data_IF_843070437880
#
_entry.id   IF_843070437880
#
_cell.length_a   1.000
_cell.length_b   1.000
_cell.length_c   1.000
_cell.angle_alpha   90.00
_cell.angle_beta   90.00
_cell.angle_gamma   90.00
#
_symmetry.space_group_name_H-M   'P 1'
#
loop_
_entity.id
_entity.type
_entity.pdbx_description
1 polymer ?
#
# COMPACT_ATOMS: atom_id res chain seq x y z
N UNK A 1 -30.62 20.92 -24.07
CA UNK A 1 -29.77 20.24 -23.66
C UNK A 1 -29.77 18.94 -22.68
N UNK A 2 -30.51 18.26 -22.55
CA UNK A 2 -31.10 17.51 -21.64
C UNK A 2 -29.26 16.68 -21.77
N UNK A 3 -29.23 16.71 -20.32
CA UNK A 3 -27.77 16.37 -19.20
C UNK A 3 -28.00 14.77 -19.31
N UNK A 4 -27.18 13.89 -20.01
CA UNK A 4 -27.11 12.55 -19.50
C UNK A 4 -26.92 12.45 -18.34
N UNK A 5 -28.03 12.25 -17.88
CA UNK A 5 -27.58 11.13 -15.76
C UNK A 5 -26.48 10.63 -16.01
N UNK A 6 -25.74 10.39 -15.92
CA UNK A 6 -24.05 9.80 -15.79
C UNK A 6 -24.47 8.43 -15.34
N UNK A 7 -25.05 7.20 -15.54
CA UNK A 7 -25.13 6.06 -14.67
C UNK A 7 -24.35 6.06 -14.06
N UNK A 8 -24.23 5.72 -12.47
CA UNK A 8 -23.92 5.65 -11.64
C UNK A 8 -23.62 3.89 -11.06
N UNK A 9 -23.12 3.31 -11.60
CA UNK A 9 -22.68 1.67 -11.84
C UNK A 9 -22.26 1.32 -10.13
N UNK A 10 -22.28 2.15 -9.40
CA UNK A 10 -21.34 2.25 -7.79
C UNK A 10 -22.91 2.23 -6.86
N UNK A 11 -23.88 2.27 -7.52
CA UNK A 11 -25.04 2.46 -6.14
C UNK A 11 -25.78 0.67 -6.48
N UNK A 12 -25.79 0.65 -5.14
CA UNK A 12 -26.92 -0.69 -5.07
C UNK A 12 -28.20 -0.70 -6.03
N UNK A 13 -28.28 -1.95 -6.18
CA UNK A 13 -28.94 -2.46 -7.58
C UNK A 13 -28.36 -2.41 -9.25
N UNK A 14 -27.41 -2.15 -9.26
CA UNK A 14 -26.77 -1.72 -10.37
C UNK A 14 -26.33 -3.38 -11.23
N UNK A 15 -27.08 -3.34 -12.34
CA UNK A 15 -27.24 -5.04 -13.13
C UNK A 15 -25.23 -4.87 -13.81
N UNK A 16 -24.40 -5.66 -12.79
CA UNK A 16 -22.83 -5.82 -12.98
C UNK A 16 -23.14 -7.09 -12.65
N UNK A 17 -22.39 -7.81 -13.83
CA UNK A 17 -21.84 -9.45 -13.15
C UNK A 17 -20.54 -9.29 -12.72
N UNK A 18 -20.36 -10.22 -12.10
CA UNK A 18 -18.92 -10.65 -11.09
C UNK A 18 -17.46 -10.62 -12.07
N UNK A 19 -18.10 -10.69 -13.04
CA UNK A 19 -16.81 -11.23 -13.92
C UNK A 19 -16.35 -9.40 -14.97
N UNK A 20 -17.43 -8.77 -14.80
CA UNK A 20 -17.64 -7.10 -15.41
C UNK A 20 -16.88 -6.32 -14.37
N UNK A 21 -17.43 -6.67 -13.20
CA UNK A 21 -16.66 -6.00 -11.52
C UNK A 21 -15.10 -6.34 -11.53
N UNK A 22 -14.70 -7.49 -11.91
CA UNK A 22 -13.30 -7.93 -11.48
C UNK A 22 -12.45 -7.47 -12.92
N UNK A 23 -13.19 -7.25 -14.50
CA UNK A 23 -12.19 -6.88 -15.16
C UNK A 23 -12.21 -5.57 -15.07
N UNK A 24 -13.32 -4.36 -15.02
CA UNK A 24 -13.42 -2.69 -14.60
C UNK A 24 -12.52 -2.86 -13.27
N UNK A 25 -12.43 -3.51 -12.82
CA UNK A 25 -11.55 -3.52 -11.35
C UNK A 25 -10.53 -3.35 -11.21
N UNK A 26 -9.72 -4.55 -12.59
CA UNK A 26 -8.38 -4.56 -12.44
C UNK A 26 -7.76 -4.04 -13.44
N UNK A 27 -8.59 -3.17 -14.71
CA UNK A 27 -8.33 -2.21 -15.57
C UNK A 27 -8.36 -0.86 -14.70
N UNK A 28 -9.27 -0.41 -13.81
CA UNK A 28 -9.14 0.46 -12.99
C UNK A 28 -7.80 0.64 -11.87
N UNK A 29 -7.71 -0.49 -10.81
CA UNK A 29 -6.52 -0.65 -10.08
C UNK A 29 -5.23 -0.66 -11.07
N UNK A 30 -4.86 -0.90 -12.54
CA UNK A 30 -3.36 -1.20 -13.07
C UNK A 30 -3.55 0.45 -13.64
N UNK A 31 -4.19 1.51 -14.33
CA UNK A 31 -4.14 2.36 -14.70
C UNK A 31 -4.03 3.70 -13.53
N UNK A 32 -4.91 3.59 -12.96
CA UNK A 32 -4.81 4.38 -11.61
C UNK A 32 -3.72 4.07 -10.91
N UNK A 33 -2.92 3.23 -10.64
CA UNK A 33 -1.50 2.81 -10.17
C UNK A 33 -0.27 3.33 -11.30
N UNK A 34 -0.69 3.09 -12.65
CA UNK A 34 0.86 3.62 -13.63
C UNK A 34 0.64 5.10 -13.27
N UNK A 35 -0.64 5.29 -13.00
CA UNK A 35 -1.05 6.77 -12.90
C UNK A 35 -0.01 7.81 -11.37
N UNK A 36 -0.23 7.03 -10.60
CA UNK A 36 -0.06 7.09 -9.43
C UNK A 36 1.47 7.00 -9.06
N UNK A 37 2.38 5.85 -9.84
CA UNK A 37 3.23 4.97 -9.04
C UNK A 37 4.43 6.75 -9.02
N UNK A 38 4.77 7.42 -9.91
CA UNK A 38 5.78 8.29 -9.78
C UNK A 38 5.67 8.81 -8.53
N UNK A 39 4.97 9.69 -7.63
CA UNK A 39 4.39 9.76 -6.40
C UNK A 39 4.76 8.69 -5.39
N UNK A 40 4.59 7.10 -5.55
CA UNK A 40 5.39 5.98 -4.82
C UNK A 40 6.73 6.00 -5.08
N UNK A 41 7.43 6.48 -5.86
CA UNK A 41 8.77 6.00 -6.40
C UNK A 41 9.43 7.45 -5.70
N UNK A 42 8.83 8.77 -5.65
CA UNK A 42 9.26 9.67 -4.86
C UNK A 42 9.21 9.47 -3.23
N UNK A 43 8.17 9.20 -2.83
CA UNK A 43 7.70 8.28 -1.56
C UNK A 43 9.29 7.04 -0.87
N UNK A 44 8.98 6.30 -2.12
CA UNK A 44 10.73 5.07 -1.26
C UNK A 44 11.71 6.11 -1.29
N UNK A 45 12.31 7.03 -2.29
CA UNK A 45 12.80 7.50 -2.39
C UNK A 45 13.37 8.44 -0.79
N UNK A 46 12.47 9.19 -0.85
CA UNK A 46 12.04 10.52 0.56
C UNK A 46 12.67 9.31 2.09
N UNK A 47 12.01 8.03 1.74
CA UNK A 47 12.17 6.85 2.62
C UNK A 47 13.30 6.35 2.78
N UNK A 48 14.18 6.06 2.06
CA UNK A 48 15.71 5.84 1.54
C UNK A 48 16.70 6.95 1.94
N UNK A 49 16.02 7.82 2.01
CA UNK A 49 17.13 9.24 2.47
C UNK A 49 17.64 9.21 4.20
N UNK A 50 19.33 8.86 4.05
CA UNK A 50 19.76 8.91 5.35
C UNK A 50 20.06 10.02 5.85
N UNK A 51 20.31 11.30 5.50
CA UNK A 51 20.48 12.15 5.95
C UNK A 51 20.59 12.55 7.14
N UNK A 52 20.99 13.57 8.61
CA UNK A 52 19.74 14.46 8.92
C UNK A 52 18.69 15.00 8.74
N UNK A 53 18.08 14.88 9.66
CA UNK A 53 16.48 15.89 9.34
C UNK A 53 17.27 17.41 9.14
N UNK A 54 18.34 18.09 9.49
CA UNK A 54 18.80 19.66 9.01
C UNK A 54 19.08 19.13 7.59
N UNK A 55 19.51 18.31 6.73
CA UNK A 55 20.37 17.98 5.56
C UNK A 55 19.28 17.24 4.69
N UNK A 56 18.58 17.58 5.10
CA UNK A 56 17.56 16.54 4.26
C UNK A 56 17.47 17.50 3.05
N UNK A 57 17.31 16.76 2.09
CA UNK A 57 16.91 16.79 0.54
C UNK A 57 15.34 17.42 0.43
N UNK A 58 15.13 18.63 -0.46
CA UNK A 58 13.66 18.65 -0.81
C UNK A 58 13.68 17.87 -1.41
N UNK A 59 11.81 17.69 -1.61
CA UNK A 59 10.99 16.72 -2.43
C UNK A 59 11.55 16.87 -4.01
N UNK A 60 11.77 18.58 -3.78
CA UNK A 60 11.76 19.22 -5.36
C UNK A 60 13.33 18.77 -6.20
N UNK A 61 14.44 18.68 -4.91
CA UNK A 61 15.88 18.21 -5.30
C UNK A 61 16.18 16.51 -5.33
N UNK A 62 15.13 16.18 -4.30
CA UNK A 62 14.87 14.48 -4.93
C UNK A 62 14.63 14.28 -6.65
N UNK A 63 13.02 14.84 -6.96
CA UNK A 63 12.83 14.98 -8.52
C UNK A 63 13.72 15.56 -9.36
N UNK A 64 14.17 16.83 -9.04
CA UNK A 64 15.17 17.30 -10.13
C UNK A 64 16.45 16.03 -10.15
N UNK A 65 17.13 15.56 -8.97
CA UNK A 65 17.99 14.75 -8.73
C UNK A 65 17.24 12.70 -9.83
N UNK A 66 16.50 12.96 -9.82
CA UNK A 66 15.84 11.84 -10.32
C UNK A 66 15.77 11.66 -11.65
N UNK A 67 15.50 12.79 -11.90
CA UNK A 67 15.21 13.51 -13.77
C UNK A 67 16.36 13.55 -14.59
N UNK A 68 17.14 14.20 -13.51
CA UNK A 68 18.51 14.60 -14.38
C UNK A 68 19.57 13.32 -14.54
N UNK A 69 19.54 12.73 -13.36
CA UNK A 69 20.71 11.48 -13.12
C UNK A 69 20.04 10.31 -13.68
N UNK A 70 18.70 9.73 -13.57
CA UNK A 70 18.49 8.44 -14.09
C UNK A 70 17.14 8.67 -15.19
N UNK A 71 16.39 10.05 -15.84
CA UNK A 71 15.81 10.31 -16.57
C UNK A 71 14.29 9.94 -15.92
N UNK A 72 13.21 10.02 -17.08
CA UNK A 72 11.80 10.36 -16.91
C UNK A 72 11.27 9.25 -16.22
N UNK A 73 11.60 7.88 -17.35
CA UNK A 73 11.42 6.76 -16.81
C UNK A 73 11.52 6.40 -15.50
N UNK A 74 12.77 6.64 -14.96
CA UNK A 74 12.52 6.14 -13.61
C UNK A 74 11.65 6.68 -12.42
N UNK A 75 11.06 7.46 -12.69
CA UNK A 75 9.48 7.56 -11.69
C UNK A 75 9.06 6.36 -11.81
N UNK A 76 8.79 5.75 -12.57
CA UNK A 76 8.33 4.31 -12.93
C UNK A 76 9.13 2.85 -12.36
N UNK A 77 10.21 3.95 -11.90
CA UNK A 77 10.92 1.81 -11.94
C UNK A 77 10.42 1.56 -10.26
N UNK A 78 10.34 0.21 -10.66
CA UNK A 78 9.84 -0.96 -9.59
C UNK A 78 8.00 -0.70 -9.72
N UNK A 79 7.56 -0.29 -11.19
CA UNK A 79 6.38 -0.67 -11.27
C UNK A 79 5.72 -1.79 -11.47
N UNK A 80 6.44 -2.22 -12.35
CA UNK A 80 6.27 -4.06 -12.59
C UNK A 80 5.81 -4.69 -11.22
N UNK A 81 6.79 -5.17 -10.36
CA UNK A 81 6.64 -5.84 -9.24
C UNK A 81 5.82 -5.61 -8.21
N UNK A 82 5.27 -3.65 -8.69
CA UNK A 82 4.03 -3.29 -7.56
C UNK A 82 3.10 -3.78 -8.49
N UNK A 83 2.75 -3.64 -9.06
CA UNK A 83 1.39 -4.25 -9.84
C UNK A 83 0.89 -5.26 -10.06
N UNK A 84 2.06 -6.92 -9.68
CA UNK A 84 2.02 -7.72 -9.57
C UNK A 84 1.63 -8.25 -8.15
N UNK A 85 2.47 -7.47 -7.15
CA UNK A 85 2.18 -7.24 -5.78
C UNK A 85 0.48 -6.95 -5.54
N UNK A 86 0.22 -6.13 -6.00
CA UNK A 86 -1.31 -5.43 -6.20
C UNK A 86 -2.44 -6.50 -6.30
N UNK A 87 -2.15 -7.17 -7.59
CA UNK A 87 -2.90 -8.13 -8.08
C UNK A 87 -2.73 -9.59 -7.06
N UNK A 88 -1.83 -10.32 -6.58
CA UNK A 88 -1.55 -10.94 -5.65
C UNK A 88 -2.30 -10.56 -4.11
N UNK A 89 -2.01 -9.38 -3.86
CA UNK A 89 -2.11 -9.18 -2.48
C UNK A 89 -4.51 -9.31 -2.76
N UNK A 90 -4.40 -8.87 -3.40
CA UNK A 90 -5.97 -8.78 -3.33
C UNK A 90 -6.87 -9.74 -3.29
N UNK A 91 -6.02 -11.04 -4.34
CA UNK A 91 -6.37 -12.70 -4.64
C UNK A 91 -6.44 -13.36 -3.02
N UNK A 92 -4.69 -13.40 -2.55
CA UNK A 92 -5.35 -13.71 -1.08
C UNK A 92 -5.03 -13.20 -0.10
N UNK A 93 -5.57 -11.93 -0.18
CA UNK A 93 -6.36 -11.41 0.67
C UNK A 93 -8.15 -12.04 0.92
N UNK A 94 -8.22 -12.20 0.05
CA UNK A 94 -9.87 -12.62 0.02
C UNK A 94 -9.77 -13.64 -0.21
N UNK A 95 -9.43 -14.53 -0.34
CA UNK A 95 -9.28 -16.00 -0.16
C UNK A 95 -8.84 -16.38 1.62
N UNK A 96 -7.80 -15.26 2.08
CA UNK A 96 -7.45 -16.01 3.45
C UNK A 96 -9.05 -15.39 4.27
N UNK A 97 -9.76 -14.17 3.49
CA UNK A 97 -10.50 -13.83 4.46
C UNK A 97 -11.39 -15.06 4.63
N UNK A 98 -11.93 -15.36 3.44
CA UNK A 98 -12.96 -16.20 3.48
C UNK A 98 -12.51 -17.38 4.14
N UNK A 99 -11.30 -18.13 4.27
CA UNK A 99 -11.03 -19.09 4.66
C UNK A 99 -11.00 -18.72 6.08
N UNK A 100 -10.20 -17.76 7.11
CA UNK A 100 -10.23 -17.43 8.08
C UNK A 100 -11.65 -17.25 8.76
N UNK A 101 -12.91 -16.26 8.08
CA UNK A 101 -14.00 -16.04 8.24
C UNK A 101 -15.24 -17.64 8.78
N UNK A 102 -14.72 -18.19 7.50
CA UNK A 102 -15.27 -19.66 7.58
C UNK A 102 -15.09 -20.38 8.57
N UNK A 103 -13.81 -20.53 8.90
CA UNK A 103 -13.28 -21.69 10.16
C UNK A 103 -13.62 -20.67 11.61
N UNK A 104 -13.88 -19.37 11.67
CA UNK A 104 -13.62 -19.15 12.82
C UNK A 104 -15.16 -19.17 13.20
N UNK A 105 -16.15 -18.87 12.52
CA UNK A 105 -17.41 -18.95 12.63
C UNK A 105 -17.62 -20.74 12.92
N UNK A 106 -17.07 -21.33 12.26
CA UNK A 106 -17.46 -22.88 12.76
C UNK A 106 -16.61 -23.15 14.11
N UNK A 107 -15.40 -22.44 14.77
CA UNK A 107 -15.09 -22.23 15.83
C UNK A 107 -16.25 -21.70 16.62
N UNK A 108 -16.74 -20.65 16.66
CA UNK A 108 -18.09 -20.00 17.25
C UNK A 108 -18.96 -20.98 17.67
N UNK A 109 -19.58 -21.35 16.91
CA UNK A 109 -20.21 -22.63 16.67
C UNK A 109 -20.42 -23.74 17.61
N UNK A 110 -19.06 -24.31 17.25
CA UNK A 110 -18.39 -25.62 18.21
C UNK A 110 -18.12 -25.07 19.49
N UNK A 111 -18.09 -24.06 19.56
CA UNK A 111 -17.38 -23.87 21.12
C UNK A 111 -18.78 -23.43 22.11
N UNK A 112 -19.73 -22.05 21.11
CA UNK A 112 -20.52 -21.66 21.81
C UNK A 112 -20.08 -20.79 22.68
N UNK A 113 -19.32 -19.70 21.89
CA UNK A 113 -18.85 -18.59 21.91
C UNK A 113 -19.15 -17.44 20.97
N UNK A 114 -19.27 -16.11 21.18
CA UNK A 114 -19.87 -15.29 20.13
C UNK A 114 -18.74 -14.07 20.25
N UNK A 115 -18.20 -13.62 19.54
CA UNK A 115 -17.34 -12.80 19.22
C UNK A 115 -18.55 -11.06 18.71
N UNK A 116 -18.14 -10.44 19.10
CA UNK A 116 -18.34 -8.88 18.61
C UNK A 116 -18.41 -9.11 16.92
N UNK A 117 -19.16 -8.80 16.20
CA UNK A 117 -18.45 -8.53 14.82
C UNK A 117 -17.85 -7.28 14.51
N UNK A 118 -17.53 -6.69 15.44
CA UNK A 118 -16.29 -5.74 15.36
C UNK A 118 -14.78 -6.81 15.61
N UNK A 119 -15.07 -7.63 16.59
CA UNK A 119 -14.05 -8.02 16.87
C UNK A 119 -13.57 -10.01 15.91
N UNK A 120 -14.70 -10.00 15.37
CA UNK A 120 -14.83 -11.18 14.10
C UNK A 120 -13.85 -10.68 13.02
N UNK A 121 -14.48 -9.24 12.66
CA UNK A 121 -13.63 -8.34 11.51
C UNK A 121 -11.82 -8.42 12.07
N UNK A 122 -12.15 -7.91 12.81
CA UNK A 122 -10.60 -7.58 13.23
C UNK A 122 -9.48 -8.84 13.51
N UNK A 123 -10.19 -9.80 13.50
CA UNK A 123 -9.38 -11.27 13.46
C UNK A 123 -9.07 -11.50 12.36
N UNK A 124 -10.46 -11.78 11.26
CA UNK A 124 -10.11 -12.09 10.44
C UNK A 124 -9.61 -11.00 9.30
N UNK A 125 -9.88 -9.99 9.66
CA UNK A 125 -9.29 -8.51 8.72
C UNK A 125 -7.16 -8.57 9.09
N UNK A 126 -7.30 -8.44 10.43
CA UNK A 126 -5.72 -8.86 10.31
C UNK A 126 -4.78 -10.68 10.20
N UNK A 127 -5.54 -11.52 10.19
CA UNK A 127 -4.90 -12.13 9.75
C UNK A 127 -4.77 -12.85 7.90
N UNK A 128 -6.24 -12.50 7.28
CA UNK A 128 -5.82 -12.34 5.99
C UNK A 128 -4.51 -10.96 5.76
N UNK A 129 -4.69 -9.80 6.22
CA UNK A 129 -3.86 -8.84 5.63
C UNK A 129 -2.28 -9.72 6.24
N UNK A 130 -1.90 -10.37 7.30
CA UNK A 130 -0.41 -10.72 7.12
C UNK A 130 -0.03 -11.74 6.61
N UNK A 131 -1.24 -12.92 5.97
CA UNK A 131 -0.96 -13.80 4.87
C UNK A 131 -1.02 -13.29 3.67
N UNK A 132 -1.67 -12.30 3.42
CA UNK A 132 -1.10 -11.59 1.69
C UNK A 132 0.06 -11.08 2.09
N UNK A 133 0.42 -10.23 3.22
CA UNK A 133 1.49 -9.33 3.54
C UNK A 133 2.66 -10.44 3.14
N UNK A 134 2.66 -11.58 3.57
CA UNK A 134 4.06 -12.73 3.53
C UNK A 134 3.71 -13.14 2.47
N UNK A 135 2.92 -13.62 1.93
CA UNK A 135 2.68 -14.18 0.25
C UNK A 135 3.16 -13.40 -0.84
N UNK A 136 2.95 -11.53 -0.50
CA UNK A 136 3.32 -10.58 -1.33
C UNK A 136 4.43 -10.31 -0.79
N UNK A 137 5.61 -10.64 -0.10
CA UNK A 137 6.76 -10.18 0.51
C UNK A 137 7.75 -9.73 -0.44
N UNK A 138 8.34 -10.89 -1.10
CA UNK A 138 9.36 -10.84 -2.16
C UNK A 138 8.98 -9.66 -3.22
N UNK A 139 7.64 -9.23 -3.79
CA UNK A 139 7.27 -8.10 -4.95
C UNK A 139 7.63 -6.83 -4.20
N UNK A 140 7.26 -6.94 -3.06
CA UNK A 140 7.88 -5.79 -2.14
C UNK A 140 8.90 -5.33 -1.68
N UNK A 141 9.76 -5.97 -1.40
CA UNK A 141 11.26 -6.05 -1.56
C UNK A 141 11.78 -5.70 -3.19
N UNK A 142 11.50 -6.57 -4.08
CA UNK A 142 11.92 -5.87 -5.88
C UNK A 142 11.29 -4.68 -5.97
N UNK A 143 10.27 -3.91 -5.45
CA UNK A 143 10.13 -2.80 -6.09
C UNK A 143 11.26 -1.90 -4.92
N UNK A 144 10.86 -2.05 -4.04
CA UNK A 144 12.12 -1.25 -2.96
C UNK A 144 13.36 -1.39 -3.73
N UNK A 145 14.22 -2.09 -3.87
CA UNK A 145 15.49 -2.49 -4.68
C UNK A 145 15.67 -2.01 -6.01
N UNK A 146 14.56 -1.75 -6.28
CA UNK A 146 14.31 -1.50 -8.22
C UNK A 146 14.63 0.13 -7.96
N UNK A 147 13.23 1.02 -7.27
CA UNK A 147 13.58 2.00 -6.56
C UNK A 147 14.84 2.70 -6.40
N UNK A 148 15.44 1.90 -5.32
CA UNK A 148 16.62 2.31 -4.47
C UNK A 148 17.96 2.75 -5.63
N UNK A 149 17.76 1.53 -6.37
CA UNK A 149 18.63 2.04 -7.72
C UNK A 149 18.99 2.74 -8.51
N UNK A 150 20.04 4.06 -8.01
CA UNK A 150 20.24 5.17 -8.72
C UNK A 150 20.81 5.05 -10.00
N UNK A 151 21.43 3.92 -10.37
CA UNK A 151 21.71 3.91 -11.89
C UNK A 151 21.13 4.40 -12.90
N UNK A 152 21.46 4.89 -14.35
CA UNK A 152 20.24 4.76 -15.54
C UNK A 152 20.16 3.67 -16.23
N UNK A 153 20.79 2.90 -15.81
CA UNK A 153 20.53 1.35 -16.73
C UNK A 153 19.22 0.82 -15.84
N UNK A 154 17.91 0.38 -16.34
CA UNK A 154 16.88 -0.07 -15.78
C UNK A 154 17.12 -1.88 -15.29
N UNK A 155 17.60 -2.18 -14.47
CA UNK A 155 17.84 -3.27 -14.04
C UNK A 155 16.51 -4.03 -14.22
N UNK A 156 16.70 -5.10 -14.51
CA UNK A 156 15.35 -6.31 -14.94
C UNK A 156 14.92 -6.50 -12.94
N UNK A 157 14.13 -6.83 -13.24
CA UNK A 157 13.25 -7.90 -12.19
C UNK A 157 14.13 -9.30 -12.05
N UNK A 158 14.44 -9.99 -13.00
CA UNK A 158 15.23 -11.18 -13.09
C UNK A 158 16.67 -11.10 -12.36
N UNK A 159 17.29 -9.81 -13.02
CA UNK A 159 18.87 -9.89 -12.62
C UNK A 159 18.74 -9.52 -11.16
N UNK A 160 17.99 -8.89 -10.22
CA UNK A 160 17.78 -8.26 -9.22
C UNK A 160 17.10 -9.34 -8.34
N UNK A 161 16.54 -10.74 -8.69
CA UNK A 161 16.26 -11.54 -7.91
C UNK A 161 17.20 -12.78 -8.14
N UNK A 162 18.39 -12.87 -9.32
CA UNK A 162 19.26 -13.23 -9.00
C UNK A 162 20.61 -13.51 -8.20
N UNK A 163 20.90 -12.05 -8.44
CA UNK A 163 21.46 -10.58 -7.29
C UNK A 163 21.37 -11.57 -5.28
N UNK A 164 19.89 -11.52 -5.23
CA UNK A 164 19.39 -10.92 -3.58
C UNK A 164 19.87 -13.29 -3.41
N UNK A 165 19.18 -13.80 -4.45
CA UNK A 165 19.46 -14.98 -4.38
C UNK A 165 20.90 -15.56 -4.00
N UNK A 166 21.66 -15.42 -4.76
CA UNK A 166 23.20 -15.95 -4.69
C UNK A 166 23.57 -14.53 -4.04
N UNK A 167 23.28 -13.77 -3.73
CA UNK A 167 24.38 -12.83 -2.35
C UNK A 167 24.17 -13.28 -0.43
N UNK A 168 22.47 -13.03 -0.44
CA UNK A 168 21.39 -13.55 0.99
C UNK A 168 20.74 -14.66 1.09
N UNK A 169 20.66 -14.99 -0.14
CA UNK A 169 19.28 -16.47 0.11
C UNK A 169 18.21 -16.03 -0.06
N UNK A 170 17.46 -17.25 0.11
CA UNK A 170 15.83 -16.78 0.32
C UNK A 170 15.15 -15.97 1.40
N UNK A 171 16.54 -15.96 2.21
CA UNK A 171 16.13 -15.01 3.81
C UNK A 171 16.56 -13.62 3.11
N UNK A 172 16.82 -13.61 2.14
CA UNK A 172 17.15 -12.31 1.88
C UNK A 172 15.68 -11.65 1.53
N UNK A 173 14.93 -12.45 0.61
CA UNK A 173 13.63 -12.00 0.03
C UNK A 173 12.35 -11.41 1.30
N UNK A 174 13.18 -12.08 2.41
CA UNK A 174 12.21 -11.50 3.47
C UNK A 174 12.87 -10.34 4.20
N UNK A 175 13.85 -10.25 3.82
CA UNK A 175 14.49 -9.13 4.84
C UNK A 175 13.56 -7.58 5.07
N UNK A 176 13.16 -7.43 6.14
CA UNK A 176 12.37 -6.60 6.73
C UNK A 176 10.72 -6.89 7.18
N UNK A 177 10.27 -8.02 7.12
CA UNK A 177 9.50 -8.82 7.37
C UNK A 177 9.08 -8.50 8.90
N UNK A 178 9.55 -8.08 9.80
CA UNK A 178 8.97 -8.34 11.13
C UNK A 178 8.44 -6.96 11.53
N UNK A 179 9.48 -5.83 10.81
CA UNK A 179 8.49 -4.36 10.97
C UNK A 179 7.15 -4.42 9.91
N UNK A 180 7.34 -5.27 8.75
CA UNK A 180 6.22 -5.05 8.02
C UNK A 180 5.00 -5.52 8.81
N UNK A 181 4.87 -7.08 9.57
CA UNK A 181 3.72 -7.41 10.36
C UNK A 181 3.58 -7.20 11.30
N UNK A 182 4.25 -6.61 12.07
CA UNK A 182 3.67 -5.25 13.07
C UNK A 182 3.18 -4.10 12.33
N UNK A 183 3.17 -3.60 11.48
CA UNK A 183 2.67 -2.52 10.71
C UNK A 183 1.47 -3.03 10.13
N UNK A 184 1.07 -3.96 9.82
CA UNK A 184 -0.14 -4.45 9.34
C UNK A 184 -0.88 -4.93 10.44
N UNK A 185 -0.35 -5.22 11.19
CA UNK A 185 -1.30 -6.36 12.31
C UNK A 185 -1.67 -4.80 13.62
N UNK A 186 -1.14 -3.75 13.91
CA UNK A 186 -1.36 -1.89 14.17
C UNK A 186 -1.84 -1.47 12.98
N UNK A 187 -1.82 -1.60 11.97
CA UNK A 187 -2.97 -0.94 10.84
C UNK A 187 -4.25 -0.55 10.99
N UNK A 188 -4.56 -2.20 11.33
CA UNK A 188 -6.04 -2.81 11.21
C UNK A 188 -6.35 -2.23 12.28
N UNK A 189 -6.13 -2.18 13.59
CA UNK A 189 -6.41 -2.10 14.87
C UNK A 189 -6.77 -0.61 14.62
N UNK A 190 -5.50 0.07 14.14
CA UNK A 190 -5.59 1.18 14.20
C UNK A 190 -6.86 2.41 13.68
N UNK A 191 -6.60 1.58 12.27
CA UNK A 191 -7.88 2.36 11.24
C UNK A 191 -9.02 2.10 11.89
N UNK A 192 -9.58 0.99 12.62
CA UNK A 192 -10.78 0.87 13.28
C UNK A 192 -11.24 1.49 14.66
N UNK A 193 -10.15 2.27 15.31
CA UNK A 193 -10.26 2.58 16.71
C UNK A 193 -10.49 3.95 16.54
N UNK A 194 -9.35 4.58 15.30
CA UNK A 194 -9.57 5.96 14.56
C UNK A 194 -11.06 6.37 14.15
N UNK A 195 -11.61 4.87 13.19
CA UNK A 195 -12.62 4.98 12.13
C UNK A 195 -14.26 5.27 13.34
N UNK A 196 -14.16 4.31 14.53
CA UNK A 196 -15.12 4.41 15.79
C UNK A 196 -14.87 5.89 15.98
N UNK A 197 -13.93 6.73 16.34
CA UNK A 197 -14.10 7.90 17.15
C UNK A 197 -14.03 8.81 16.46
N UNK A 198 -13.85 9.38 14.92
CA UNK A 198 -14.38 9.80 13.91
C UNK A 198 -16.24 9.42 13.86
N UNK A 199 -16.43 8.53 13.88
CA UNK A 199 -18.29 8.14 13.64
C UNK A 199 -18.76 8.61 14.50
N UNK A 200 -18.25 9.03 15.65
CA UNK A 200 -19.10 9.43 16.71
C UNK A 200 -19.33 10.98 16.53
N UNK A 201 -18.65 11.48 16.10
CA UNK A 201 -18.29 12.98 15.21
C UNK A 201 -19.16 13.13 14.43
N UNK A 202 -19.20 11.93 13.57
CA UNK A 202 -19.94 12.39 12.50
C UNK A 202 -21.57 11.97 12.34
N UNK A 203 -21.81 11.42 13.72
CA UNK A 203 -23.34 11.04 14.21
C UNK A 203 -23.91 12.32 14.42
N UNK A 204 -23.00 13.19 14.47
CA UNK A 204 -23.55 14.40 15.34
C UNK A 204 -23.94 15.93 13.90
N UNK A 205 -23.02 15.33 12.95
CA UNK A 205 -23.16 16.26 11.79
C UNK A 205 -23.76 15.45 10.35
N UNK A 206 -24.34 14.71 10.57
CA UNK A 206 -25.26 14.07 9.45
C UNK A 206 -25.17 14.98 8.49
N UNK A 207 -25.34 16.24 8.53
CA UNK A 207 -26.01 16.91 7.20
C UNK A 207 -24.99 17.30 6.49
N UNK A 208 -23.90 17.21 6.82
CA UNK A 208 -22.47 17.09 5.82
C UNK A 208 -22.13 16.13 4.62
N UNK A 209 -22.48 16.38 3.21
CA UNK A 209 -22.51 15.19 2.27
C UNK A 209 -21.11 15.07 2.65
N UNK A 210 -20.69 13.62 2.20
CA UNK A 210 -19.27 13.02 2.36
C UNK A 210 -18.62 13.03 3.70
N UNK A 211 -19.24 13.01 4.76
CA UNK A 211 -18.94 13.10 5.76
C UNK A 211 -18.11 11.04 6.70
N UNK A 212 -18.67 10.70 5.87
CA UNK A 212 -18.06 9.41 6.24
C UNK A 212 -16.59 8.87 5.65
N UNK A 213 -16.75 9.42 4.18
CA UNK A 213 -15.51 9.84 3.44
C UNK A 213 -14.50 10.66 4.03
N UNK A 214 -14.91 11.68 4.97
CA UNK A 214 -13.67 12.28 5.92
C UNK A 214 -13.39 11.37 6.52
N UNK A 215 -14.48 10.85 7.99
CA UNK A 215 -13.86 10.17 8.29
C UNK A 215 -13.19 8.57 8.31
N UNK A 216 -13.30 8.42 6.98
CA UNK A 216 -12.24 7.08 6.27
C UNK A 216 -11.44 7.73 6.52
N UNK A 217 -11.13 8.92 5.59
CA UNK A 217 -9.69 9.73 5.22
C UNK A 217 -8.69 9.85 6.51
N UNK A 218 -9.53 10.85 7.76
CA UNK A 218 -8.82 11.28 8.57
C UNK A 218 -8.41 9.88 9.75
N UNK A 219 -9.21 9.44 9.48
CA UNK A 219 -8.78 7.24 10.11
C UNK A 219 -7.71 6.72 9.57
N UNK A 220 -7.53 6.75 8.60
CA UNK A 220 -6.44 6.49 7.13
C UNK A 220 -5.13 7.04 7.04
N UNK A 221 -5.88 8.22 7.51
CA UNK A 221 -4.13 9.47 7.92
C UNK A 221 -3.32 9.15 9.56
N UNK A 222 -4.46 9.27 10.51
CA UNK A 222 -3.94 8.87 11.38
C UNK A 222 -3.31 7.75 12.07
N UNK A 223 -4.27 6.54 11.26
CA UNK A 223 -3.40 5.11 11.41
C UNK A 223 -2.38 4.84 10.37
N UNK A 224 -2.23 5.84 9.51
CA UNK A 224 -0.88 6.15 8.84
C UNK A 224 -0.11 6.11 9.65
N UNK A 225 -0.02 7.54 10.39
CA UNK A 225 0.74 8.50 11.06
C UNK A 225 1.93 7.63 12.07
N UNK A 226 0.54 6.91 12.88
CA UNK A 226 1.24 6.36 13.82
C UNK A 226 2.12 4.69 13.31
N UNK A 227 1.76 4.17 12.41
CA UNK A 227 2.30 3.07 11.39
C UNK A 227 3.47 3.32 10.60
N UNK A 228 3.33 4.95 10.24
CA UNK A 228 5.14 5.37 9.15
C UNK A 228 6.00 4.92 9.51
N UNK A 229 6.72 5.16 11.14
CA UNK A 229 7.98 4.81 11.69
C UNK A 229 8.47 3.38 11.25
N UNK A 230 7.36 2.47 11.09
CA UNK A 230 7.25 0.72 10.78
C UNK A 230 7.52 0.71 9.43
N UNK A 231 6.84 1.41 8.63
CA UNK A 231 7.12 1.39 6.98
C UNK A 231 8.45 2.10 6.71
N UNK A 232 8.73 2.89 6.77
CA UNK A 232 10.42 3.67 7.03
C UNK A 232 11.13 2.86 7.44
N UNK A 233 10.91 1.77 8.29
CA UNK A 233 11.93 0.96 8.75
C UNK A 233 11.95 -0.29 7.97
N UNK A 234 11.14 -0.84 7.63
CA UNK A 234 10.73 -1.63 7.04
C UNK A 234 11.80 -1.53 5.66
N UNK A 235 11.26 -0.26 4.66
CA UNK A 235 11.86 -0.08 3.60
C UNK A 235 13.12 0.23 3.53
N UNK A 236 13.60 0.53 4.65
CA UNK A 236 15.39 0.61 5.26
C UNK A 236 15.59 -0.29 5.37
N UNK A 237 15.49 -1.76 6.34
CA UNK A 237 16.36 -2.97 5.64
C UNK A 237 16.13 -3.90 4.68
N UNK A 238 15.03 -3.28 3.66
CA UNK A 238 14.92 -3.89 2.27
C UNK A 238 15.98 -3.41 1.64
N UNK A 239 16.85 -2.55 1.72
CA UNK A 239 18.21 -1.68 0.93
C UNK A 239 19.19 -2.25 1.53
N UNK A 240 19.13 -2.16 3.06
CA UNK A 240 20.28 -2.42 3.63
C UNK A 240 21.22 -3.19 3.57
N UNK A 241 20.89 -4.36 2.94
CA UNK A 241 22.08 -5.07 2.33
C UNK A 241 22.85 -5.19 0.75
N UNK A 242 21.94 -4.24 0.00
CA UNK A 242 22.53 -3.78 -1.07
C UNK A 242 23.39 -2.31 -1.09
N UNK A 243 22.70 -2.05 -0.47
CA UNK A 243 23.67 -0.06 0.37
C UNK A 243 25.09 -0.33 1.20
N UNK A 244 25.28 -1.57 2.03
CA UNK A 244 26.39 -1.54 2.31
C UNK A 244 26.81 -2.74 2.14
N UNK A 245 26.46 -3.66 1.38
CA UNK A 245 27.59 -5.05 0.84
C UNK A 245 27.09 -6.00 2.10
N UNK A 246 26.67 -5.81 2.69
CA UNK A 246 26.82 -6.88 4.30
C UNK A 246 25.40 -7.45 4.51
N UNK A 247 25.45 -8.34 5.33
CA UNK A 247 23.90 -9.38 6.09
C UNK A 247 23.32 -8.22 6.94
N UNK A 248 22.14 -8.40 6.30
CA UNK A 248 20.90 -7.64 6.88
C UNK A 248 21.21 -7.17 8.45
N UNK A 249 21.37 -6.42 9.17
CA UNK A 249 20.97 -5.69 10.61
C UNK A 249 19.65 -6.00 10.99
N UNK A 250 19.60 -6.21 12.31
CA UNK A 250 18.69 -6.67 13.51
C UNK A 250 17.79 -4.78 13.01
N UNK A 251 16.30 -5.32 12.61
CA UNK A 251 15.41 -3.95 12.82
C UNK A 251 15.62 -3.19 13.77
N UNK A 252 16.00 -3.46 14.77
CA UNK A 252 15.69 -2.73 16.36
C UNK A 252 17.21 -1.85 16.06
N UNK A 253 18.31 -2.33 15.60
CA UNK A 253 19.90 -1.71 15.62
C UNK A 253 19.48 -0.55 14.47
N UNK A 254 18.88 -0.96 13.66
CA UNK A 254 18.79 0.09 12.39
C UNK A 254 17.82 1.18 12.97
N UNK A 255 16.81 0.75 13.42
CA UNK A 255 15.84 1.51 14.31
C UNK A 255 16.48 3.22 15.26
N UNK A 256 17.34 2.20 16.10
CA UNK A 256 17.98 2.92 17.36
C UNK A 256 19.54 3.85 16.27
N UNK A 257 19.86 3.40 15.21
CA UNK A 257 21.07 4.18 14.58
C UNK A 257 19.88 5.67 13.75
N UNK A 258 19.02 4.95 13.30
CA UNK A 258 17.97 6.15 13.08
C UNK A 258 17.82 7.05 13.71
N UNK A 259 17.16 6.85 14.91
CA UNK A 259 17.08 7.86 15.59
C UNK A 259 17.91 8.71 16.59
N UNK A 260 19.17 8.16 16.53
CA UNK A 260 20.22 8.87 16.35
C UNK A 260 20.90 9.83 15.89
N UNK A 261 21.06 9.09 13.96
CA UNK A 261 21.49 9.93 13.25
C UNK A 261 20.85 11.10 12.73
N UNK A 262 19.24 10.51 12.59
CA UNK A 262 18.59 11.53 11.93
C UNK A 262 17.48 12.27 12.29
N UNK A 263 17.05 11.91 13.85
CA UNK A 263 16.05 12.40 14.87
C UNK A 263 14.58 11.64 14.22
N UNK A 264 13.45 11.15 15.09
CA UNK A 264 12.46 11.34 15.18
C UNK A 264 11.64 11.31 13.65
N UNK A 265 11.73 12.57 13.46
CA UNK A 265 11.06 12.81 12.03
C UNK A 265 12.10 12.34 10.93
N UNK A 266 13.07 11.63 10.94
CA UNK A 266 13.69 10.92 9.56
C UNK A 266 12.77 9.65 9.11
N UNK A 267 11.96 9.31 10.28
CA UNK A 267 11.29 8.03 10.46
C UNK A 267 9.90 8.57 9.56
N UNK A 268 9.59 9.82 9.30
CA UNK A 268 8.04 10.42 8.84
C UNK A 268 8.85 10.96 7.14
N UNK A 269 9.88 10.62 6.83
CA UNK A 269 9.89 10.89 5.33
C UNK A 269 9.11 10.65 4.28
N UNK A 270 8.55 11.32 3.57
CA UNK A 270 8.14 10.74 2.62
C UNK A 270 6.27 10.65 3.36
N UNK A 271 5.96 11.44 4.57
CA UNK A 271 4.84 11.21 4.80
C UNK A 271 3.88 11.92 4.29
N UNK A 272 3.96 13.04 3.83
CA UNK A 272 2.97 14.12 3.15
C UNK A 272 2.81 13.89 1.73
N UNK A 273 3.90 12.69 0.77
CA UNK A 273 3.91 12.02 -0.66
C UNK A 273 2.58 11.15 -0.17
N UNK A 274 2.87 10.42 0.95
CA UNK A 274 2.02 9.25 1.28
C UNK A 274 0.64 9.56 1.19
N UNK A 275 -0.06 10.66 1.93
CA UNK A 275 -1.37 10.98 2.26
C UNK A 275 -1.64 11.51 0.48
N UNK A 276 -0.79 12.52 0.17
CA UNK A 276 -1.24 12.67 -0.88
C UNK A 276 -1.95 12.28 -2.27
N UNK A 277 -0.95 11.38 -2.03
CA UNK A 277 -1.18 9.89 -3.22
C UNK A 277 -2.34 9.11 -3.18
N UNK A 278 -3.05 9.61 -1.87
CA UNK A 278 -4.02 8.73 -1.33
C UNK A 278 -5.39 9.06 -2.21
N UNK A 279 -5.67 10.52 -1.67
CA UNK A 279 -7.09 10.85 -3.13
C UNK A 279 -7.01 10.67 -3.75
N UNK A 280 -6.07 11.13 -4.42
CA UNK A 280 -5.91 11.17 -6.15
C UNK A 280 -6.09 9.58 -6.69
N UNK A 281 -5.51 8.16 -5.94
CA UNK A 281 -5.84 6.95 -6.31
C UNK A 281 -6.78 6.52 -6.10
N UNK A 282 -7.62 7.22 -4.94
CA UNK A 282 -8.90 6.79 -4.90
C UNK A 282 -9.93 7.36 -6.09
N UNK A 283 -10.00 8.60 -6.30
CA UNK A 283 -10.87 9.26 -7.57
C UNK A 283 -10.26 8.55 -8.70
N UNK A 284 -8.82 8.51 -9.22
CA UNK A 284 -8.55 7.95 -10.44
C UNK A 284 -9.32 6.69 -10.41
N UNK A 285 -8.83 5.56 -9.42
CA UNK A 285 -9.56 4.12 -9.41
C UNK A 285 -11.55 4.16 -9.70
N UNK A 286 -11.87 5.09 -9.11
CA UNK A 286 -13.61 5.20 -8.47
C UNK A 286 -14.06 5.80 -11.04
N UNK A 287 -13.28 6.54 -10.33
CA UNK A 287 -13.39 6.96 -12.11
C UNK A 287 -13.18 6.46 -13.26
N UNK A 288 -12.07 5.37 -13.44
CA UNK A 288 -11.88 4.35 -14.52
C UNK A 288 -12.67 3.38 -14.67
N UNK A 289 -13.56 2.85 -13.12
CA UNK A 289 -13.95 1.94 -13.01
C UNK A 289 -15.65 2.19 -13.71
N UNK A 290 -16.16 3.54 -13.17
CA UNK A 290 -17.09 3.50 -14.00
C UNK A 290 -17.16 3.80 -15.27
N UNK A 291 -15.77 4.03 -16.17
CA UNK A 291 -15.84 4.32 -17.44
C UNK A 291 -15.53 3.47 -17.71
N UNK A 292 -14.66 1.85 -17.17
CA UNK A 292 -15.14 0.91 -17.66
C UNK A 292 -15.98 0.20 -18.25
N UNK A 293 -16.65 0.11 -17.13
CA UNK A 293 -18.16 -0.16 -16.91
C UNK A 293 -18.84 0.66 -18.00
N UNK A 294 -18.93 1.65 -18.26
CA UNK A 294 -19.77 2.13 -19.59
C UNK A 294 -19.34 1.62 -20.68
N UNK A 295 -17.97 1.60 -21.06
CA UNK A 295 -17.68 0.93 -21.78
C UNK A 295 -17.93 -0.20 -22.23
N UNK A 296 -18.17 -1.08 -21.53
CA UNK A 296 -18.00 -2.55 -22.26
C UNK A 296 -19.62 -2.60 -21.97
N UNK A 297 -20.54 -1.35 -21.45
CA UNK A 297 -21.88 -1.78 -21.39
C UNK A 297 -22.26 -1.18 -23.25
N UNK A 298 -21.71 -0.02 -23.27
CA UNK A 298 -22.30 0.39 -24.56
C UNK A 298 -21.20 -0.37 -26.45
N UNK A 299 -20.40 -1.03 -25.85
CA UNK A 299 -19.78 -2.49 -26.90
C UNK A 299 -20.44 -3.14 -26.45
N UNK A 300 -21.37 -4.03 -26.76
CA UNK A 300 -22.07 -4.90 -26.35
C UNK A 300 -21.03 -6.04 -27.87
N UNK A 301 -20.42 -6.58 -26.96
CA UNK A 301 -19.30 -8.17 -27.42
C UNK A 301 -20.49 -8.99 -28.31
N UNK A 302 -20.83 -8.96 -29.61
CA UNK A 302 -20.99 -9.98 -30.45
C UNK A 302 -20.39 -11.19 -30.83
#
# INVERSE_FOLDING_TARGET
>A
MRGEQREDHLKKGSNVSPYEALFAGSVAGGISRAITAPLDTIKIRLQLETRSFHQRQSITAVVKDLLKNEGVIALWKGNVPAEILYILYGGVQFTSYSIISTNLSRLEQHYKFSLSPSSHSLIVGSGAGLASTLATYPFDLLRTRLVANKNRDLVSMRTTIEQILKKEGVSGMFAGVKPASISVASTTGLMFWSYELTRSFSQEYKNIPFIEGICGFIAGVTSKGITFPLDTLRKRCQVYAVVHDTKPVSAMRLFLNIIKQEGIFGLYRGYGISILKTAPTSALSLWMYEYTISFMKSTPFK
#
